data_IF_911350448092
#
_entry.id   IF_911350448092
#
_cell.length_a   1.000
_cell.length_b   1.000
_cell.length_c   1.000
_cell.angle_alpha   90.00
_cell.angle_beta   90.00
_cell.angle_gamma   90.00
#
_symmetry.space_group_name_H-M   'P 1'
#
loop_
_entity.id
_entity.type
_entity.pdbx_description
1 polymer ?
#
# COMPACT_ATOMS: atom_id res chain seq x y z
N UNK A 1 -23.59 8.01 1.30
CA UNK A 1 -21.71 7.09 1.88
C UNK A 1 -22.68 5.69 1.94
N UNK A 2 -22.15 5.09 1.55
CA UNK A 2 -22.75 3.59 1.51
C UNK A 2 -21.40 2.38 2.74
N UNK A 3 -21.62 2.12 3.59
CA UNK A 3 -20.28 1.88 4.73
C UNK A 3 -20.75 0.48 4.32
N UNK A 4 -20.01 -0.61 3.37
CA UNK A 4 -19.49 -2.04 3.47
C UNK A 4 -18.51 -2.58 4.53
N UNK A 5 -19.14 -3.00 5.66
CA UNK A 5 -18.27 -3.66 6.09
C UNK A 5 -18.63 -4.86 6.10
N UNK A 6 -17.62 -6.11 5.28
CA UNK A 6 -17.19 -7.58 4.81
C UNK A 6 -16.23 -8.11 5.17
N UNK A 7 -16.04 -9.24 5.78
CA UNK A 7 -15.52 -10.62 6.22
C UNK A 7 -14.83 -11.55 4.83
N UNK A 8 -13.86 -11.47 4.56
CA UNK A 8 -12.91 -12.11 3.45
C UNK A 8 -12.56 -13.34 4.59
N UNK A 9 -12.74 -14.73 4.27
CA UNK A 9 -12.36 -15.88 4.88
C UNK A 9 -11.28 -16.17 3.70
N UNK A 10 -10.12 -15.68 3.77
CA UNK A 10 -8.96 -15.68 2.58
C UNK A 10 -7.77 -16.91 3.55
N UNK A 11 -8.21 -18.31 2.92
CA UNK A 11 -7.32 -19.05 3.67
C UNK A 11 -5.96 -19.18 3.81
N UNK A 12 -5.15 -18.68 4.50
CA UNK A 12 -3.65 -18.97 4.46
C UNK A 12 -2.98 -18.94 5.77
N UNK A 13 -2.01 -20.01 5.70
CA UNK A 13 -1.14 -20.10 7.01
C UNK A 13 -0.19 -18.62 7.19
N UNK A 14 -0.03 -18.12 8.30
CA UNK A 14 1.18 -17.54 8.81
C UNK A 14 1.85 -18.06 9.83
N UNK A 15 2.85 -18.99 9.24
CA UNK A 15 3.71 -19.83 10.63
C UNK A 15 4.77 -18.32 10.97
N UNK A 16 4.59 -17.40 11.96
CA UNK A 16 5.75 -16.90 12.26
C UNK A 16 6.72 -17.54 13.26
N UNK A 17 7.82 -17.90 12.09
CA UNK A 17 9.33 -19.09 12.72
C UNK A 17 9.91 -19.17 11.24
N UNK A 18 10.65 -20.44 11.13
CA UNK A 18 11.79 -20.15 10.16
C UNK A 18 11.08 -20.72 8.84
N UNK A 19 10.39 -19.12 8.25
CA UNK A 19 10.36 -18.46 6.92
C UNK A 19 9.21 -18.89 6.30
N UNK A 20 7.95 -17.83 6.66
CA UNK A 20 6.86 -18.39 5.50
C UNK A 20 6.51 -16.42 5.88
N UNK A 21 6.99 -15.35 4.83
CA UNK A 21 6.37 -14.39 4.97
C UNK A 21 5.00 -14.11 4.12
N UNK A 22 4.26 -13.71 3.87
CA UNK A 22 2.99 -13.58 3.09
C UNK A 22 2.85 -12.28 3.49
N UNK A 23 3.20 -11.59 2.34
CA UNK A 23 2.66 -10.40 1.83
C UNK A 23 1.61 -10.24 1.03
N UNK A 24 0.94 -9.48 1.79
CA UNK A 24 -0.66 -8.96 1.29
C UNK A 24 -0.53 -8.18 0.31
N UNK A 25 -1.36 -7.85 -0.66
CA UNK A 25 -1.23 -6.64 -1.48
C UNK A 25 -2.41 -6.50 -2.26
N UNK A 26 -3.55 -6.08 -1.34
CA UNK A 26 -4.82 -5.54 -2.35
C UNK A 26 -4.50 -5.11 -3.75
N UNK A 27 -4.47 -5.87 -4.99
CA UNK A 27 -4.57 -5.80 -6.64
C UNK A 27 -5.84 -5.25 -6.51
N UNK A 28 -5.44 -3.82 -7.11
CA UNK A 28 -6.13 -2.90 -6.73
C UNK A 28 -6.71 -2.76 -8.76
N UNK A 29 -7.24 -4.01 -9.18
CA UNK A 29 -7.68 -4.02 -10.73
C UNK A 29 -9.39 -4.36 -11.00
N UNK A 30 -9.47 -5.23 -10.07
CA UNK A 30 -10.80 -5.64 -10.08
C UNK A 30 -11.47 -6.39 -9.06
N UNK A 31 -11.73 -5.56 -7.37
CA UNK A 31 -12.32 -5.63 -6.51
C UNK A 31 -11.67 -7.50 -5.99
N UNK A 32 -10.31 -7.85 -6.13
CA UNK A 32 -9.45 -8.43 -5.75
C UNK A 32 -8.43 -8.51 -4.93
N UNK A 33 -8.02 -10.02 -3.95
CA UNK A 33 -6.69 -10.22 -3.10
C UNK A 33 -5.64 -10.64 -4.12
N UNK A 34 -4.81 -9.75 -4.17
CA UNK A 34 -3.29 -10.62 -4.59
C UNK A 34 -2.55 -10.79 -3.26
N UNK A 35 -2.23 -12.13 -3.30
CA UNK A 35 -0.82 -13.12 -2.23
C UNK A 35 -0.09 -13.46 -3.10
N UNK A 36 1.45 -12.77 -2.77
CA UNK A 36 2.54 -13.72 -2.88
C UNK A 36 2.69 -14.55 -2.03
N UNK A 37 2.73 -15.89 -2.30
CA UNK A 37 2.71 -16.84 -1.59
C UNK A 37 3.98 -17.27 -1.59
N UNK A 38 5.10 -17.87 -0.78
CA UNK A 38 6.35 -18.79 -1.18
C UNK A 38 6.19 -20.12 -0.28
N UNK A 39 5.04 -20.53 -0.12
CA UNK A 39 4.97 -22.08 -0.08
C UNK A 39 5.07 -22.90 -0.91
N UNK A 40 6.15 -23.62 -1.08
CA UNK A 40 5.76 -24.79 -2.55
C UNK A 40 4.61 -25.55 -2.82
N UNK A 41 3.76 -26.39 -1.66
CA UNK A 41 2.44 -27.11 -1.65
C UNK A 41 1.68 -25.91 -2.62
N UNK A 42 1.42 -25.04 -1.79
CA UNK A 42 0.19 -23.87 -2.37
C UNK A 42 0.71 -23.26 -3.96
N UNK A 43 2.19 -23.47 -3.96
CA UNK A 43 2.49 -23.05 -5.56
C UNK A 43 2.91 -23.61 -6.28
N UNK A 44 2.02 -24.99 -6.27
CA UNK A 44 2.52 -26.23 -7.34
C UNK A 44 4.07 -26.69 -7.41
N UNK A 45 4.15 -26.50 -6.76
CA UNK A 45 5.66 -27.37 -6.29
C UNK A 45 6.64 -25.97 -6.66
N UNK A 46 6.61 -24.81 -7.64
CA UNK A 46 7.35 -23.70 -7.63
C UNK A 46 7.57 -22.79 -6.09
N UNK A 47 9.30 -22.01 -6.09
CA UNK A 47 9.42 -21.56 -5.46
C UNK A 47 8.61 -20.35 -4.37
N UNK A 48 8.17 -19.64 -5.08
CA UNK A 48 6.74 -18.52 -4.97
C UNK A 48 6.08 -18.17 -5.97
N UNK A 49 4.72 -18.12 -6.09
CA UNK A 49 3.89 -17.67 -6.94
C UNK A 49 2.86 -16.60 -6.43
N UNK A 50 1.69 -15.88 -7.10
CA UNK A 50 1.03 -15.21 -7.11
C UNK A 50 -0.27 -16.13 -6.87
N UNK A 51 -1.47 -15.43 -5.95
CA UNK A 51 -2.36 -16.39 -6.08
C UNK A 51 -3.64 -14.87 -5.98
N UNK A 52 -4.93 -14.87 -6.24
CA UNK A 52 -5.69 -13.72 -6.71
C UNK A 52 -6.77 -14.52 -6.20
N UNK A 53 -7.96 -13.74 -5.22
CA UNK A 53 -9.03 -14.25 -4.07
C UNK A 53 -10.08 -13.19 -4.76
N UNK A 54 -10.91 -13.36 -4.74
CA UNK A 54 -12.43 -12.06 -4.64
C UNK A 54 -12.58 -12.03 -3.22
N UNK A 55 -13.47 -11.12 -3.32
CA UNK A 55 -13.91 -10.27 -1.80
C UNK A 55 -14.60 -11.10 -0.43
N UNK A 56 -15.02 -12.78 -1.45
CA UNK A 56 -15.87 -13.91 -0.76
C UNK A 56 -14.74 -14.28 0.29
N UNK A 57 -13.69 -14.45 -0.40
CA UNK A 57 -12.42 -15.29 -0.33
C UNK A 57 -12.13 -16.47 -1.34
N UNK A 58 -13.26 -16.27 -2.19
CA UNK A 58 -12.64 -17.80 -3.31
C UNK A 58 -11.52 -17.27 -3.85
N UNK A 59 -10.71 -18.40 -4.69
CA UNK A 59 -9.16 -18.18 -5.34
C UNK A 59 -10.13 -18.17 -6.65
N UNK A 60 -9.48 -17.24 -7.41
CA UNK A 60 -9.58 -17.06 -8.93
C UNK A 60 -8.35 -17.14 -9.87
N UNK A 61 -8.82 -18.50 -10.67
CA UNK A 61 -7.90 -18.96 -11.26
C UNK A 61 -6.62 -19.93 -10.75
N UNK A 62 -5.85 -20.20 -11.09
CA UNK A 62 -4.49 -20.82 -11.11
C UNK A 62 -3.46 -20.18 -10.15
N UNK A 63 -2.55 -20.45 -9.38
CA UNK A 63 -1.13 -20.21 -8.95
C UNK A 63 -0.36 -19.75 -9.55
N UNK A 64 -0.19 -18.59 -10.42
CA UNK A 64 0.91 -18.08 -11.18
C UNK A 64 2.49 -18.16 -10.47
N UNK A 65 3.23 -18.71 -11.23
CA UNK A 65 4.82 -18.43 -10.96
C UNK A 65 5.52 -17.11 -10.66
N UNK A 66 5.80 -16.85 -9.43
CA UNK A 66 6.18 -15.53 -9.25
C UNK A 66 7.76 -15.27 -8.53
N UNK A 67 8.75 -15.03 -9.65
CA UNK A 67 9.79 -14.79 -9.03
C UNK A 67 9.77 -13.21 -8.39
N UNK A 68 10.11 -13.43 -6.99
CA UNK A 68 10.76 -12.27 -6.28
C UNK A 68 12.10 -11.88 -6.43
N UNK A 69 11.77 -11.01 -6.76
CA UNK A 69 13.45 -10.40 -7.02
C UNK A 69 13.85 -9.33 -5.90
N UNK A 70 14.83 -10.00 -4.82
CA UNK A 70 15.38 -9.66 -3.53
C UNK A 70 14.22 -9.36 -2.58
N UNK A 71 14.49 -9.33 -1.13
CA UNK A 71 14.07 -9.51 0.14
C UNK A 71 13.64 -7.79 0.16
N UNK A 72 12.71 -7.33 -0.81
CA UNK A 72 12.14 -6.14 -1.10
C UNK A 72 10.77 -5.79 -0.78
N UNK A 73 10.05 -4.89 -0.91
CA UNK A 73 8.82 -5.20 -0.44
C UNK A 73 8.30 -5.22 -2.12
N UNK A 74 7.42 -6.14 -2.50
CA UNK A 74 6.72 -6.07 -3.57
C UNK A 74 5.35 -5.25 -4.02
N UNK A 75 5.06 -4.49 -4.95
CA UNK A 75 3.85 -4.05 -5.49
C UNK A 75 3.56 -4.36 -6.65
N UNK A 76 2.47 -5.19 -6.84
CA UNK A 76 1.97 -5.66 -8.13
C UNK A 76 1.75 -5.23 -9.19
N UNK A 77 1.81 -5.56 -10.34
CA UNK A 77 1.90 -4.76 -11.36
C UNK A 77 1.30 -5.55 -12.53
N UNK A 78 0.46 -5.18 -13.26
CA UNK A 78 -0.55 -5.61 -14.13
C UNK A 78 -1.33 -6.61 -14.07
N UNK A 79 -2.32 -6.88 -14.56
CA UNK A 79 -3.07 -7.96 -14.82
C UNK A 79 -2.61 -9.05 -15.85
N UNK A 80 -2.01 -8.26 -16.86
CA UNK A 80 -1.51 -8.74 -18.11
C UNK A 80 -0.75 -9.84 -18.13
N UNK A 81 0.62 -9.11 -17.34
CA UNK A 81 1.53 -10.12 -17.23
C UNK A 81 2.65 -10.01 -15.74
N UNK A 82 2.51 -11.10 -14.73
CA UNK A 82 3.52 -11.25 -13.80
C UNK A 82 4.41 -10.61 -13.32
N UNK A 83 5.45 -10.86 -14.57
CA UNK A 83 6.74 -10.00 -14.57
C UNK A 83 6.88 -8.71 -15.30
N UNK A 84 5.57 -8.29 -15.96
CA UNK A 84 5.85 -6.07 -16.25
C UNK A 84 5.57 -5.47 -15.47
N UNK A 85 6.15 -4.35 -15.61
CA UNK A 85 5.61 -4.01 -14.93
C UNK A 85 7.00 -2.85 -13.19
N UNK A 86 6.13 -2.14 -13.05
CA UNK A 86 6.78 -1.31 -11.91
C UNK A 86 7.05 -2.27 -10.54
N UNK A 87 8.68 -2.24 -10.38
CA UNK A 87 8.97 -2.56 -8.85
C UNK A 87 9.38 -1.46 -8.06
N UNK A 88 9.11 -1.31 -7.32
CA UNK A 88 9.63 0.22 -6.07
C UNK A 88 10.80 -1.08 -4.86
N UNK A 89 11.64 -0.85 -4.86
CA UNK A 89 12.44 -1.73 -4.19
C UNK A 89 13.00 -1.29 -3.42
N UNK A 90 12.49 -1.97 -1.73
CA UNK A 90 13.39 -1.00 -0.45
C UNK A 90 15.21 -1.85 -0.10
N UNK A 91 16.08 -1.03 -0.35
CA UNK A 91 17.21 -1.74 -0.23
C UNK A 91 17.99 -1.10 0.69
N UNK A 92 18.21 -2.18 2.04
CA UNK A 92 19.30 -1.55 3.00
C UNK A 92 20.65 -1.10 2.42
N UNK A 93 21.27 -0.12 3.16
CA UNK A 93 22.30 0.67 2.60
C UNK A 93 23.00 1.11 4.08
N UNK A 94 24.06 0.69 4.45
CA UNK A 94 25.37 0.06 5.40
C UNK A 94 25.95 1.77 5.46
N UNK A 95 25.59 2.88 6.26
CA UNK A 95 26.89 3.43 6.41
C UNK A 95 28.20 3.90 7.01
N UNK A 96 29.20 3.72 6.32
CA UNK A 96 30.33 3.34 6.73
C UNK A 96 30.96 4.52 7.60
N UNK A 97 30.53 4.48 9.16
CA UNK A 97 31.30 5.03 10.53
C UNK A 97 30.46 5.19 11.32
N UNK A 98 28.93 4.83 11.39
CA UNK A 98 27.74 4.90 12.17
C UNK A 98 26.80 4.21 11.66
N UNK A 99 26.92 2.87 12.59
CA UNK A 99 25.93 1.88 12.23
C UNK A 99 24.63 2.50 11.71
N UNK A 100 24.24 3.28 10.73
CA UNK A 100 23.10 3.92 10.55
C UNK A 100 22.43 3.12 9.20
N UNK A 101 21.54 1.94 9.08
CA UNK A 101 20.76 1.46 8.22
C UNK A 101 19.82 2.42 7.19
N UNK A 102 20.38 3.14 6.56
CA UNK A 102 19.39 3.79 5.31
C UNK A 102 18.71 2.75 4.16
N UNK A 103 16.78 3.25 4.46
CA UNK A 103 16.09 2.47 3.75
C UNK A 103 16.39 2.95 2.26
N UNK A 104 16.83 2.98 1.49
CA UNK A 104 16.74 3.48 -0.35
C UNK A 104 15.58 3.13 -1.07
N UNK A 105 14.62 3.26 -1.39
CA UNK A 105 13.90 2.96 -2.19
C UNK A 105 14.40 2.77 -4.06
N UNK A 106 14.35 2.11 -4.65
CA UNK A 106 14.38 1.69 -6.47
C UNK A 106 13.18 1.66 -6.56
N UNK A 107 13.25 2.27 -7.66
CA UNK A 107 11.99 2.10 -9.21
C UNK A 107 12.36 1.65 -10.24
N UNK A 108 12.17 0.59 -10.73
CA UNK A 108 12.37 -0.28 -11.60
C UNK A 108 11.23 -0.31 -12.69
N UNK A 109 11.66 -0.49 -14.00
CA UNK A 109 10.36 -0.71 -15.07
C UNK A 109 10.96 -2.07 -15.33
N UNK A 110 10.21 -3.04 -15.59
CA UNK A 110 10.48 -4.67 -16.06
C UNK A 110 9.64 -4.47 -17.32
N UNK A 111 10.03 -4.90 -18.87
CA UNK A 111 9.29 -5.08 -20.00
C UNK A 111 8.87 -6.41 -19.60
N UNK A 112 8.07 -6.81 -21.31
CA UNK A 112 7.27 -7.99 -21.32
C UNK A 112 8.61 -9.25 -21.40
N UNK A 113 9.57 -8.98 -21.63
CA UNK A 113 10.77 -9.78 -22.28
C UNK A 113 11.28 -9.80 -20.55
N UNK A 114 11.18 -9.60 -20.03
CA UNK A 114 11.75 -9.14 -18.69
C UNK A 114 12.73 -8.40 -18.52
N UNK A 115 13.33 -7.74 -19.33
CA UNK A 115 14.32 -6.66 -18.85
C UNK A 115 14.17 -5.46 -18.14
N UNK A 116 14.89 -5.36 -17.12
CA UNK A 116 15.09 -4.45 -16.15
C UNK A 116 15.39 -3.13 -16.23
N UNK A 117 14.56 -1.91 -16.40
CA UNK A 117 15.58 -0.62 -16.61
C UNK A 117 15.41 0.11 -15.23
N UNK A 118 15.93 0.50 -14.68
CA UNK A 118 15.92 1.48 -13.41
C UNK A 118 15.23 2.60 -13.73
N UNK A 119 14.35 3.43 -13.09
CA UNK A 119 13.42 4.63 -13.85
C UNK A 119 14.41 5.86 -12.64
N UNK A 120 14.54 5.12 -11.29
CA UNK A 120 15.06 5.79 -10.86
C UNK A 120 16.59 5.98 -10.68
N UNK A 121 17.13 7.09 -11.37
CA UNK A 121 18.49 6.70 -11.23
C UNK A 121 19.38 8.22 -10.24
N UNK A 122 20.28 7.47 -9.70
CA UNK A 122 21.17 8.48 -9.05
C UNK A 122 20.99 9.37 -7.79
N UNK A 123 21.92 9.64 -6.73
CA UNK A 123 22.18 9.74 -5.10
C UNK A 123 21.64 10.98 -5.45
N UNK A 124 20.24 11.24 -4.80
CA UNK A 124 19.67 12.12 -3.94
C UNK A 124 19.80 11.59 -2.76
N UNK A 125 20.63 12.05 -1.87
CA UNK A 125 20.88 12.24 -0.17
C UNK A 125 19.46 12.31 0.37
N UNK A 126 18.66 12.26 0.03
CA UNK A 126 17.39 12.33 0.50
C UNK A 126 17.51 11.08 1.96
N UNK A 127 17.41 11.78 3.21
CA UNK A 127 17.15 11.05 4.03
C UNK A 127 15.61 10.54 4.41
N UNK A 128 15.64 9.68 3.51
CA UNK A 128 14.35 8.82 3.81
C UNK A 128 14.88 7.78 4.77
N UNK A 129 15.30 8.32 6.25
CA UNK A 129 15.99 7.43 7.32
C UNK A 129 14.88 7.27 7.56
N UNK A 130 15.21 5.88 8.05
CA UNK A 130 13.98 5.19 8.53
C UNK A 130 12.80 5.40 8.60
N UNK A 131 12.04 4.75 7.71
CA UNK A 131 10.89 4.26 7.61
C UNK A 131 10.57 3.62 8.55
N UNK A 132 10.34 3.20 9.49
CA UNK A 132 10.39 2.17 10.42
C UNK A 132 8.84 1.22 10.14
N UNK A 133 8.08 2.01 9.32
CA UNK A 133 6.50 0.86 9.26
C UNK A 133 5.94 1.51 7.93
N UNK A 134 5.36 0.19 7.81
CA UNK A 134 4.58 0.40 6.14
C UNK A 134 3.26 1.61 6.69
N UNK A 135 3.56 2.45 7.36
CA UNK A 135 2.42 2.98 7.39
C UNK A 135 2.95 5.00 7.20
N UNK A 136 4.18 4.59 6.95
CA UNK A 136 4.75 6.18 6.56
C UNK A 136 5.06 6.18 5.21
N UNK A 137 4.56 5.25 4.06
CA UNK A 137 4.58 5.17 2.69
C UNK A 137 3.98 4.99 1.79
N UNK A 138 3.32 4.76 0.63
CA UNK A 138 2.46 4.18 0.14
C UNK A 138 3.11 4.42 -1.69
N UNK A 139 2.38 3.41 -2.25
CA UNK A 139 3.33 3.14 -3.58
C UNK A 139 1.91 2.63 -4.33
N UNK A 140 1.70 3.47 -5.82
CA UNK A 140 0.96 2.78 -6.60
C UNK A 140 1.30 2.59 -7.86
N UNK A 141 0.81 1.93 -8.46
CA UNK A 141 1.63 1.58 -10.13
C UNK A 141 0.13 1.33 -11.22
N UNK A 142 -0.93 2.02 -11.24
CA UNK A 142 -1.97 2.16 -11.73
C UNK A 142 -1.42 2.80 -12.90
N UNK A 143 -2.36 2.14 -13.96
CA UNK A 143 -2.31 3.63 -15.49
C UNK A 143 -1.01 3.51 -16.08
N UNK A 144 -0.27 2.62 -16.04
CA UNK A 144 1.14 2.74 -16.29
C UNK A 144 1.88 4.00 -15.42
N UNK A 145 1.47 4.09 -14.64
CA UNK A 145 2.52 4.99 -13.80
C UNK A 145 2.85 4.44 -12.44
N UNK A 146 4.22 4.71 -11.76
CA UNK A 146 4.41 4.17 -10.39
C UNK A 146 4.56 5.59 -9.68
N UNK A 147 4.01 5.66 -8.53
CA UNK A 147 3.88 7.07 -7.69
C UNK A 147 4.67 6.37 -6.70
N UNK A 148 5.38 6.74 -5.63
CA UNK A 148 5.63 6.60 -4.18
C UNK A 148 5.67 7.84 -3.59
N UNK A 149 4.86 7.87 -2.46
CA UNK A 149 4.95 9.02 -1.25
C UNK A 149 5.51 8.38 -0.08
N UNK A 150 6.43 9.49 0.45
CA UNK A 150 6.83 8.89 1.62
C UNK A 150 6.94 10.48 2.15
N UNK A 151 6.92 10.11 3.92
CA UNK A 151 7.21 11.38 5.07
C UNK A 151 8.72 11.36 4.95
N UNK A 152 9.08 12.88 5.35
CA UNK A 152 10.74 13.19 5.48
C UNK A 152 10.76 13.17 6.83
N UNK A 153 12.08 12.35 6.95
CA UNK A 153 12.82 12.44 8.84
C UNK A 153 12.83 13.78 9.66
N UNK A 154 12.78 13.93 10.53
CA UNK A 154 12.72 14.74 11.33
C UNK A 154 11.40 15.48 12.31
N UNK A 155 10.29 14.50 12.19
CA UNK A 155 8.59 15.22 12.58
C UNK A 155 8.41 15.98 11.32
N UNK A 156 8.56 16.41 10.24
CA UNK A 156 8.10 17.39 8.98
C UNK A 156 6.89 16.27 8.99
N UNK A 157 5.85 17.30 8.77
CA UNK A 157 4.56 17.12 8.27
C UNK A 157 4.54 17.22 6.56
N UNK A 158 5.79 17.11 6.02
CA UNK A 158 5.75 17.36 4.57
C UNK A 158 5.80 15.66 4.15
N UNK A 159 5.11 15.29 3.34
CA UNK A 159 4.62 14.25 2.30
C UNK A 159 5.21 14.78 0.81
N UNK A 160 6.40 13.90 0.79
CA UNK A 160 6.96 14.08 -0.75
C UNK A 160 6.33 12.98 -1.61
N UNK A 161 5.54 13.04 -2.64
CA UNK A 161 5.35 12.24 -4.13
C UNK A 161 5.94 12.02 -5.09
N UNK A 162 6.33 11.32 -5.37
CA UNK A 162 7.00 11.27 -7.11
C UNK A 162 6.56 9.89 -7.93
N UNK A 163 5.77 10.94 -9.24
CA UNK A 163 5.74 9.96 -9.99
C UNK A 163 6.21 9.59 -11.49
N UNK A 164 6.48 8.23 -11.59
CA UNK A 164 6.95 7.67 -12.70
C UNK A 164 6.49 7.24 -13.98
N UNK A 165 6.33 6.87 -15.54
CA UNK A 165 6.06 6.32 -16.72
C UNK A 165 7.20 5.70 -16.77
N UNK A 166 7.06 5.04 -18.25
CA UNK A 166 8.45 4.15 -18.86
C UNK A 166 9.30 5.00 -18.69
N UNK A 167 8.95 6.43 -19.44
CA UNK A 167 10.07 7.08 -19.88
C UNK A 167 10.55 7.88 -18.76
N UNK A 168 10.50 8.05 -17.86
CA UNK A 168 10.81 8.63 -16.45
C UNK A 168 10.07 9.34 -15.73
N UNK A 169 10.45 10.32 -14.27
CA UNK A 169 9.35 11.00 -13.75
C UNK A 169 8.68 12.60 -14.52
N UNK A 170 7.25 12.25 -13.79
CA UNK A 170 6.48 13.18 -14.69
C UNK A 170 5.74 14.05 -13.50
N UNK A 171 5.91 13.51 -12.12
CA UNK A 171 5.60 14.18 -11.01
C UNK A 171 6.23 14.41 -9.92
N UNK A 172 6.92 15.31 -9.19
CA UNK A 172 7.32 15.57 -8.17
C UNK A 172 6.67 16.27 -7.12
N UNK A 173 6.06 16.44 -6.17
CA UNK A 173 5.38 17.29 -5.50
C UNK A 173 6.00 16.99 -4.02
N UNK A 174 5.79 18.17 -3.20
CA UNK A 174 5.60 17.87 -1.59
C UNK A 174 4.76 18.94 -1.26
N UNK A 175 3.84 18.53 -0.24
CA UNK A 175 2.70 18.77 0.51
C UNK A 175 2.90 18.89 2.01
N UNK A 176 2.35 19.82 2.41
CA UNK A 176 2.78 20.09 4.51
C UNK A 176 0.87 19.52 4.39
N UNK A 177 1.13 18.25 5.55
CA UNK A 177 0.10 17.64 6.12
C UNK A 177 -0.29 18.41 6.70
N UNK A 178 -1.46 18.88 7.59
CA UNK A 178 -1.98 19.18 8.54
C UNK A 178 -1.40 18.85 10.05
N UNK A 179 -1.27 17.53 10.17
CA UNK A 179 -0.96 17.13 11.24
C UNK A 179 -0.22 15.72 11.20
N UNK A 180 0.77 14.95 12.04
CA UNK A 180 1.24 13.98 11.51
C UNK A 180 0.11 12.80 12.00
N UNK A 181 -0.49 12.32 10.09
CA UNK A 181 -1.42 11.36 10.14
C UNK A 181 -0.58 10.04 10.09
N UNK A 182 -1.55 9.27 10.28
CA UNK A 182 -0.86 7.45 10.23
C UNK A 182 -1.80 7.07 8.85
N UNK A 183 -1.80 6.02 8.37
CA UNK A 183 -2.86 5.40 7.09
C UNK A 183 -2.59 6.04 5.70
N UNK A 184 -1.45 6.38 5.35
CA UNK A 184 -1.14 6.55 3.93
C UNK A 184 -1.73 5.89 2.77
N UNK A 185 -2.78 6.41 2.04
CA UNK A 185 -2.83 5.26 0.69
C UNK A 185 -3.06 6.58 -0.56
N UNK A 186 -2.20 5.82 -1.76
CA UNK A 186 -2.14 6.65 -2.50
C UNK A 186 -2.75 5.97 -4.37
N UNK A 187 -3.26 6.88 -4.93
CA UNK A 187 -3.82 6.44 -6.01
C UNK A 187 -3.41 7.28 -7.69
N UNK A 188 -3.34 6.59 -8.23
CA UNK A 188 -2.69 7.07 -9.67
C UNK A 188 -3.76 7.42 -10.73
N UNK A 189 -4.01 8.72 -10.94
CA UNK A 189 -5.32 9.21 -11.78
C UNK A 189 -4.81 9.01 -13.45
N UNK A 190 -6.26 8.09 -14.02
CA UNK A 190 -5.83 8.65 -15.24
C UNK A 190 -5.62 9.96 -16.19
N UNK A 191 -4.23 9.52 -17.01
CA UNK A 191 -4.03 10.90 -17.28
C UNK A 191 -2.52 11.67 -16.71
N UNK A 192 -2.71 11.08 -15.86
CA UNK A 192 -1.78 11.39 -14.68
C UNK A 192 -2.45 12.37 -13.54
N UNK A 193 -1.00 12.56 -12.56
CA UNK A 193 -1.24 13.23 -11.43
C UNK A 193 -1.65 11.88 -10.27
N UNK A 194 -2.55 12.78 -9.25
CA UNK A 194 -2.54 11.79 -8.03
C UNK A 194 -3.40 12.02 -6.99
N UNK A 195 -4.07 10.89 -6.68
CA UNK A 195 -5.27 11.25 -4.92
C UNK A 195 -4.26 10.64 -3.66
N UNK A 196 -4.21 11.70 -2.94
CA UNK A 196 -2.98 11.24 -1.62
C UNK A 196 -4.61 11.28 -0.73
N UNK A 197 -5.00 10.03 0.37
CA UNK A 197 -5.27 9.80 1.44
C UNK A 197 -4.63 9.81 2.10
N UNK A 198 -4.82 10.26 4.07
CA UNK A 198 -4.30 10.24 5.04
C UNK A 198 -5.15 10.13 6.17
N UNK A 199 -5.06 9.48 7.30
CA UNK A 199 -5.53 9.44 8.07
C UNK A 199 -5.21 10.34 9.44
N UNK A 200 -6.39 11.47 9.94
CA UNK A 200 -5.97 11.69 11.42
C UNK A 200 -6.15 10.98 12.18
N UNK A 201 -5.25 10.36 12.71
CA UNK A 201 -5.41 9.26 13.90
C UNK A 201 -4.46 9.82 15.52
N UNK A 202 -4.66 9.75 16.24
CA UNK A 202 -4.71 9.86 17.53
C UNK A 202 -3.96 8.91 18.17
N UNK A 203 -2.89 8.64 19.29
CA UNK A 203 -2.42 7.59 20.32
C UNK A 203 -3.25 7.48 21.28
N UNK A 204 -4.24 6.15 21.11
CA UNK A 204 -5.14 5.49 22.10
C UNK A 204 -4.40 5.93 23.63
N UNK A 205 -4.21 6.34 24.69
CA UNK A 205 -3.61 6.70 25.84
C UNK A 205 -4.02 5.31 26.44
N UNK A 206 -2.42 4.67 27.38
CA UNK A 206 -2.65 3.51 27.87
C UNK A 206 -2.72 1.99 27.30
N UNK A 207 -2.64 1.92 25.89
CA UNK A 207 -2.24 0.71 25.40
C UNK A 207 -1.02 0.43 24.38
N UNK A 208 -0.19 0.43 24.80
CA UNK A 208 1.10 0.05 24.14
C UNK A 208 1.02 -1.87 24.26
N UNK A 209 0.77 -2.32 23.33
CA UNK A 209 0.67 -3.61 23.38
C UNK A 209 2.00 -4.47 22.97
N UNK A 210 3.03 -3.76 22.15
CA UNK A 210 4.30 -4.17 22.13
C UNK A 210 4.74 -3.05 20.66
N UNK A 211 6.38 -2.53 21.02
CA UNK A 211 6.76 -1.53 20.13
C UNK A 211 6.17 -2.11 18.49
N UNK A 212 5.85 -2.66 18.16
CA UNK A 212 5.38 -2.75 16.77
C UNK A 212 3.80 -2.76 16.38
N UNK A 213 3.33 -2.53 17.45
CA UNK A 213 1.36 -2.61 17.39
C UNK A 213 1.08 -1.16 18.55
N UNK A 214 1.43 -0.19 17.67
CA UNK A 214 1.17 1.16 18.05
C UNK A 214 -1.16 1.23 17.74
N UNK A 215 -1.67 1.11 18.93
CA UNK A 215 -3.30 1.61 18.76
C UNK A 215 -3.38 3.37 18.61
N UNK A 216 -4.08 3.15 17.48
CA UNK A 216 -4.61 4.53 16.75
C UNK A 216 -5.92 4.46 16.19
N UNK A 217 -6.82 5.59 16.83
CA UNK A 217 -7.98 5.64 16.27
C UNK A 217 -7.64 6.75 15.34
N UNK A 218 -8.60 6.38 14.45
CA UNK A 218 -9.07 7.78 13.03
C UNK A 218 -9.78 8.30 13.15
N UNK A 219 -10.06 9.66 13.85
CA UNK A 219 -11.26 10.56 13.22
C UNK A 219 -11.80 10.89 12.29
N UNK A 220 -10.81 11.28 11.17
CA UNK A 220 -10.96 12.05 9.82
C UNK A 220 -10.20 11.24 8.88
N UNK A 221 -10.02 11.61 7.63
CA UNK A 221 -9.73 10.95 6.95
C UNK A 221 -9.86 12.50 5.59
N UNK A 222 -8.80 12.66 5.11
CA UNK A 222 -8.22 14.11 4.17
C UNK A 222 -8.17 13.38 3.08
N UNK A 223 -8.64 13.71 1.84
CA UNK A 223 -8.47 13.58 0.19
C UNK A 223 -7.51 14.62 -0.36
N UNK A 224 -6.11 14.85 -1.01
CA UNK A 224 -5.71 15.13 -1.59
C UNK A 224 -5.61 14.93 -3.03
N UNK A 225 -6.49 15.65 -4.18
CA UNK A 225 -6.27 15.62 -5.38
C UNK A 225 -4.93 16.53 -5.81
N UNK A 226 -4.21 15.60 -6.95
CA UNK A 226 -3.11 16.44 -7.25
C UNK A 226 -2.92 16.30 -8.84
N UNK A 227 -2.97 17.51 -9.19
CA UNK A 227 -3.20 17.25 -11.02
C UNK A 227 -2.04 16.60 -11.50
N UNK A 228 -2.18 16.57 -12.93
CA UNK A 228 -0.62 16.10 -13.34
C UNK A 228 0.45 17.34 -13.65
N UNK A 229 0.21 18.26 -13.59
CA UNK A 229 0.35 19.58 -13.59
C UNK A 229 0.96 19.66 -12.11
N UNK A 230 1.27 19.23 -11.23
CA UNK A 230 1.27 19.40 -9.31
C UNK A 230 0.06 20.32 -8.54
N UNK A 231 -0.91 20.46 -9.74
CA UNK A 231 -1.44 21.75 -9.08
C UNK A 231 -2.68 20.61 -7.89
N UNK A 232 -3.10 21.31 -6.66
CA UNK A 232 -3.38 20.48 -5.43
C UNK A 232 -4.91 21.40 -5.64
N UNK A 233 -5.78 21.00 -5.74
CA UNK A 233 -7.38 21.05 -5.22
C UNK A 233 -7.70 21.33 -4.00
N UNK A 234 -8.48 21.93 -3.24
CA UNK A 234 -9.35 21.77 -2.40
C UNK A 234 -8.98 20.59 -1.43
N UNK A 235 -8.50 20.37 -0.06
CA UNK A 235 -8.59 18.91 0.18
C UNK A 235 -10.67 18.74 0.35
N UNK A 236 -10.24 17.58 0.00
CA UNK A 236 -11.85 17.21 0.93
C UNK A 236 -12.13 16.44 2.12
N UNK A 237 -12.39 16.77 3.18
CA UNK A 237 -12.22 16.13 4.89
C UNK A 237 -13.74 15.39 4.85
N UNK A 238 -12.94 13.56 5.43
CA UNK A 238 -13.89 12.98 5.77
C UNK A 238 -14.26 12.69 6.96
N UNK A 239 -15.37 13.37 7.75
CA UNK A 239 -15.29 13.11 9.28
C UNK A 239 -16.31 12.44 9.56
N UNK A 240 -16.67 11.68 11.06
CA UNK A 240 -17.66 11.37 10.96
C UNK A 240 -17.13 9.55 11.62
N UNK A 241 -16.55 9.08 11.08
CA UNK A 241 -15.54 7.37 11.03
C UNK A 241 -15.53 7.36 12.78
N UNK A 242 -16.72 6.61 12.99
CA UNK A 242 -16.57 5.97 14.32
C UNK A 242 -16.17 4.75 14.42
N UNK A 243 -14.12 4.39 14.31
CA UNK A 243 -13.97 3.66 14.77
C UNK A 243 -13.73 2.72 15.99
N UNK A 244 -14.80 2.46 16.14
CA UNK A 244 -15.09 2.27 17.60
C UNK A 244 -14.63 0.76 18.22
N UNK A 245 -14.15 0.01 16.59
CA UNK A 245 -13.68 -1.21 16.87
C UNK A 245 -11.96 -1.17 16.91
N UNK A 246 -11.35 -0.72 17.65
CA UNK A 246 -10.10 0.05 18.42
C UNK A 246 -9.13 -1.45 17.86
N UNK A 247 -9.36 -2.43 17.78
CA UNK A 247 -8.59 -4.39 17.73
C UNK A 247 -8.15 -4.35 16.10
N UNK A 248 -9.38 -3.98 15.61
CA UNK A 248 -9.49 -4.23 14.07
C UNK A 248 -8.48 -3.40 13.41
N UNK A 249 -8.32 -2.14 13.36
CA UNK A 249 -7.77 -1.07 12.45
C UNK A 249 -6.30 -1.17 12.20
N UNK A 250 -5.69 -0.98 13.81
CA UNK A 250 -4.25 -0.56 13.77
C UNK A 250 -3.42 -1.58 12.82
N UNK A 251 -3.91 -2.35 12.32
CA UNK A 251 -3.43 -3.39 11.39
C UNK A 251 -3.27 -3.00 9.91
N UNK A 252 -4.51 -2.51 9.73
CA UNK A 252 -4.95 -2.36 8.24
C UNK A 252 -3.81 -1.65 7.13
N UNK A 253 -3.58 -1.91 6.08
CA UNK A 253 -3.02 -1.40 5.08
C UNK A 253 -4.57 -0.76 4.48
N UNK A 254 -3.86 1.05 4.16
CA UNK A 254 -5.10 1.46 3.39
C UNK A 254 -5.09 1.30 1.49
N UNK A 255 -6.31 1.36 0.50
CA UNK A 255 -5.87 1.66 -0.66
C UNK A 255 -7.32 1.91 -1.11
N UNK A 256 -6.53 2.67 -2.17
CA UNK A 256 -7.76 3.26 -2.57
C UNK A 256 -8.53 2.49 -4.34
N UNK A 257 -9.36 2.17 -4.69
CA UNK A 257 -9.67 1.83 -6.00
C UNK A 257 -10.74 2.69 -6.55
N UNK A 258 -10.98 2.71 -8.09
CA UNK A 258 -11.71 3.36 -8.48
C UNK A 258 -13.09 1.99 -9.24
N UNK A 259 -13.86 2.79 -9.46
CA UNK A 259 -15.09 1.61 -9.49
C UNK A 259 -15.81 1.99 -11.14
N UNK A 260 -16.55 1.46 -11.61
CA UNK A 260 -17.06 1.51 -13.21
C UNK A 260 -18.38 2.51 -13.01
N UNK A 261 -18.94 3.25 -11.89
CA UNK A 261 -19.43 4.26 -11.62
C UNK A 261 -18.62 5.74 -11.21
N UNK A 262 -18.01 5.85 -11.41
CA UNK A 262 -17.04 6.90 -11.35
C UNK A 262 -16.79 6.94 -9.59
N UNK A 263 -16.43 6.49 -8.91
CA UNK A 263 -16.29 6.61 -7.85
C UNK A 263 -15.10 6.41 -6.53
N UNK A 264 -14.52 6.73 -6.06
CA UNK A 264 -12.99 6.57 -5.47
C UNK A 264 -13.21 5.73 -4.31
N UNK A 265 -13.03 4.46 -4.01
CA UNK A 265 -13.28 3.58 -3.31
C UNK A 265 -11.90 3.00 -2.27
N UNK A 266 -12.11 3.65 -0.87
CA UNK A 266 -11.18 3.28 0.07
C UNK A 266 -11.31 2.29 0.92
N UNK A 267 -10.70 1.23 1.19
CA UNK A 267 -9.89 -0.10 1.44
C UNK A 267 -9.80 -0.09 2.73
N UNK A 268 -9.76 -0.04 3.54
CA UNK A 268 -8.74 -0.80 4.82
C UNK A 268 -8.86 -2.07 4.66
N UNK A 269 -7.68 -2.86 4.98
CA UNK A 269 -7.57 -4.18 4.65
C UNK A 269 -6.53 -4.84 5.52
N UNK A 270 -6.66 -5.71 6.47
CA UNK A 270 -6.38 -6.14 7.62
C UNK A 270 -6.17 -7.85 8.22
N UNK A 271 -4.73 -8.13 8.52
CA UNK A 271 -5.42 -9.90 8.98
C UNK A 271 -5.92 -9.56 10.26
N UNK A 272 -6.93 -10.18 10.54
CA UNK A 272 -7.79 -10.96 11.21
C UNK A 272 -6.98 -12.22 12.81
N UNK A 273 -6.87 -11.80 13.80
CA UNK A 273 -6.28 -12.95 14.23
C UNK A 273 -7.23 -14.45 14.77
N UNK A 274 -6.78 -15.35 14.22
CA UNK A 274 -7.87 -16.31 14.54
C UNK A 274 -8.23 -16.92 15.84
N UNK A 275 -9.70 -16.72 15.63
CA UNK A 275 -10.47 -17.42 17.03
C UNK A 275 -10.02 -18.58 17.65
N UNK A 276 -9.89 -19.41 16.82
CA UNK A 276 -8.92 -20.47 17.16
C UNK A 276 -7.49 -20.64 16.69
N UNK A 277 -6.92 -20.90 17.65
CA UNK A 277 -5.14 -20.80 17.37
C UNK A 277 -4.88 -22.11 16.70
N UNK A 278 -5.51 -23.02 17.15
CA UNK A 278 -5.51 -24.89 16.16
C UNK A 278 -5.13 -24.96 15.05
N UNK A 279 -6.02 -23.93 14.17
CA UNK A 279 -5.93 -24.36 12.92
C UNK A 279 -5.03 -22.96 12.06
N UNK A 280 -4.20 -22.54 12.26
CA UNK A 280 -3.43 -21.40 11.81
C UNK A 280 -4.20 -20.85 10.44
N UNK A 281 -5.14 -20.65 10.53
CA UNK A 281 -5.96 -19.95 9.46
C UNK A 281 -6.32 -18.04 9.74
N UNK A 282 -5.51 -17.45 9.06
CA UNK A 282 -6.08 -16.04 9.73
C UNK A 282 -6.99 -15.58 8.62
N UNK A 283 -8.05 -14.94 8.90
CA UNK A 283 -9.03 -13.91 8.31
C UNK A 283 -8.78 -12.52 8.09
N UNK A 284 -9.16 -12.69 6.73
CA UNK A 284 -9.11 -11.02 6.39
C UNK A 284 -10.21 -9.94 6.58
N UNK A 285 -10.21 -9.01 7.36
CA UNK A 285 -11.10 -8.03 7.31
C UNK A 285 -10.65 -7.03 6.78
N UNK A 286 -12.31 -6.63 5.99
CA UNK A 286 -12.14 -5.12 5.10
C UNK A 286 -13.15 -4.04 5.37
N UNK A 287 -13.32 -3.00 5.37
CA UNK A 287 -13.84 -1.88 5.27
C UNK A 287 -13.65 -0.95 4.00
N UNK A 288 -14.98 -1.12 3.30
CA UNK A 288 -14.72 -0.40 2.18
C UNK A 288 -15.68 0.47 1.82
N UNK A 289 -15.50 2.04 1.66
CA UNK A 289 -16.23 2.94 1.52
C UNK A 289 -16.18 3.75 0.09
N UNK A 290 -16.88 4.17 -0.32
CA UNK A 290 -16.85 5.06 -1.77
C UNK A 290 -17.12 6.33 -1.52
N UNK A 291 -16.56 7.18 -2.59
CA UNK A 291 -16.86 8.79 -2.92
C UNK A 291 -17.16 8.97 -4.24
N UNK A 292 -17.79 9.67 -4.77
CA UNK A 292 -17.92 10.00 -6.17
C UNK A 292 -16.65 11.10 -6.34
N UNK A 293 -16.11 10.47 -7.38
CA UNK A 293 -15.33 11.21 -8.27
C UNK A 293 -15.35 13.12 -8.09
N UNK A 294 -16.15 13.59 -8.30
CA UNK A 294 -16.60 15.57 -8.59
C UNK A 294 -16.26 15.58 -6.89
N UNK A 295 -16.50 14.76 -6.10
CA UNK A 295 -16.20 15.41 -4.87
C UNK A 295 -14.40 15.76 -4.48
N UNK A 296 -13.70 15.21 -5.35
CA UNK A 296 -12.38 15.70 -5.50
C UNK A 296 -12.17 16.53 -5.89
N UNK A 297 -12.94 17.41 -6.97
CA UNK A 297 -12.50 18.49 -8.00
C UNK A 297 -13.13 19.99 -7.39
N UNK A 298 -13.58 19.85 -5.85
CA UNK A 298 -14.16 21.10 -5.70
C UNK A 298 -12.83 22.24 -5.57
N UNK A 299 -13.08 23.13 -6.21
CA UNK A 299 -11.97 24.92 -6.25
C UNK A 299 -12.21 25.08 -4.75
#
# INVERSE_FOLDING_TARGET
MENCSNVANIPFTLKVGDEHYVSWFLTQFDETFEIVDKNKTHCKGVSSCKRIYDFNGNEIGDPKPFKIQNNAAYYPVSRESSDKGYYALLRKVAQSRKVKIQLIYEVQHVDASGNSRKLLTMPQEYDFRVFTFSDDMAVNVRNELCTICGRHFNDSRDLRCLQFDTQGMKLNVTMEMPTYGKKLAIYNLAGGGILVVFGFCYKVDNIVITSWLELVKCSEFQIQRIGANGHMFSPLIIDGFDETDLFKLSRFHMHITENDHNEFCLTSVGPMQPSNISTSVYEVLYYKWCIPEEWTVKN
#
